data_IF_893784431096
#
_entry.id   IF_893784431096
#
_cell.length_a   1.000
_cell.length_b   1.000
_cell.length_c   1.000
_cell.angle_alpha   90.00
_cell.angle_beta   90.00
_cell.angle_gamma   90.00
#
_symmetry.space_group_name_H-M   'P 1'
#
loop_
_entity.id
_entity.type
_entity.pdbx_description
1 polymer ?
#
# COMPACT_ATOMS: atom_id res chain seq x y z
N UNK A 1 8.22 29.68 -3.88
CA UNK A 1 7.97 29.14 -5.13
C UNK A 1 6.66 28.06 -5.04
N UNK A 2 6.07 26.71 -5.42
CA UNK A 2 5.46 25.80 -5.26
C UNK A 2 5.84 24.81 -5.57
N UNK A 3 5.42 23.09 -4.30
CA UNK A 3 5.64 22.30 -4.63
C UNK A 3 4.70 21.56 -4.84
N UNK A 4 5.16 20.60 -5.67
CA UNK A 4 4.47 19.45 -6.64
C UNK A 4 4.62 18.18 -6.33
N UNK A 5 3.65 17.44 -5.29
CA UNK A 5 3.38 16.42 -4.33
C UNK A 5 3.06 15.08 -5.47
N UNK A 6 3.77 14.25 -5.89
CA UNK A 6 3.25 12.98 -5.99
C UNK A 6 3.14 11.69 -4.79
N UNK A 7 1.65 11.51 -4.40
CA UNK A 7 1.83 10.60 -3.10
C UNK A 7 2.02 9.72 -2.77
N UNK A 8 2.97 8.40 -1.93
CA UNK A 8 2.37 7.16 -2.14
C UNK A 8 2.51 7.51 -0.20
N UNK A 9 1.73 7.76 0.16
CA UNK A 9 1.12 7.84 1.83
C UNK A 9 -0.32 8.03 1.74
N UNK A 10 -0.84 7.16 3.20
CA UNK A 10 -1.84 6.93 3.45
C UNK A 10 -2.58 8.66 3.57
N UNK A 11 -4.03 8.70 3.04
CA UNK A 11 -4.59 9.89 3.23
C UNK A 11 -3.72 11.25 3.02
N UNK A 12 -2.55 11.05 1.85
CA UNK A 12 -2.11 12.39 1.36
C UNK A 12 -1.26 13.24 2.51
N UNK A 13 -1.01 12.59 3.85
CA UNK A 13 0.01 13.49 4.84
C UNK A 13 1.29 14.41 4.41
N UNK A 14 1.26 15.18 4.23
CA UNK A 14 2.28 15.99 3.56
C UNK A 14 3.79 16.46 4.61
N UNK A 15 3.11 16.15 6.04
CA UNK A 15 4.21 16.43 7.08
C UNK A 15 5.01 14.73 7.01
N UNK A 16 4.41 13.53 6.46
CA UNK A 16 4.94 12.48 6.23
C UNK A 16 5.98 12.39 5.14
N UNK A 17 5.28 12.49 3.72
CA UNK A 17 5.81 12.92 2.32
C UNK A 17 7.26 13.47 2.17
N UNK A 18 8.36 12.59 1.95
CA UNK A 18 9.62 13.56 2.31
C UNK A 18 9.83 14.21 3.97
N UNK A 19 9.52 13.35 4.68
CA UNK A 19 9.42 14.11 6.00
C UNK A 19 8.96 15.39 5.98
N UNK A 20 8.23 16.14 5.18
CA UNK A 20 7.74 17.33 5.30
C UNK A 20 8.11 18.69 4.82
N UNK A 21 9.45 18.20 3.95
CA UNK A 21 10.77 19.12 3.75
C UNK A 21 10.12 20.51 3.29
N UNK A 22 8.98 20.69 2.49
CA UNK A 22 8.35 21.77 2.39
C UNK A 22 7.28 22.48 3.00
N UNK A 23 6.61 21.74 3.96
CA UNK A 23 5.81 21.56 4.72
C UNK A 23 6.01 21.84 6.34
N UNK A 24 5.24 22.11 7.21
CA UNK A 24 4.75 22.22 8.86
C UNK A 24 5.52 21.19 9.51
N UNK A 25 6.35 21.34 10.75
CA UNK A 25 6.79 20.63 11.45
C UNK A 25 5.54 20.80 12.96
N UNK A 26 4.79 19.98 13.23
CA UNK A 26 4.00 20.34 14.31
C UNK A 26 4.43 20.06 15.79
N UNK A 27 5.67 18.69 15.48
CA UNK A 27 6.24 18.09 16.74
C UNK A 27 7.23 19.50 17.31
N UNK A 28 8.04 18.52 18.23
CA UNK A 28 8.72 19.97 19.42
C UNK A 28 9.97 19.38 19.68
N UNK A 29 10.91 19.81 20.08
CA UNK A 29 12.00 19.30 20.59
C UNK A 29 11.87 18.14 21.64
N UNK A 30 11.10 18.81 22.63
CA UNK A 30 10.39 17.86 23.49
C UNK A 30 10.27 16.55 22.96
N UNK A 31 9.14 16.74 22.47
CA UNK A 31 8.86 15.40 21.31
C UNK A 31 9.58 14.43 21.05
N UNK A 32 10.45 14.93 20.49
CA UNK A 32 11.97 14.05 19.78
C UNK A 32 12.54 13.55 21.61
N UNK A 33 13.12 14.39 22.68
CA UNK A 33 13.67 13.79 23.87
C UNK A 33 12.56 12.79 24.45
N UNK A 34 11.31 12.88 24.48
CA UNK A 34 10.50 11.97 25.16
C UNK A 34 10.29 9.99 24.20
N UNK A 35 10.38 10.73 22.82
CA UNK A 35 10.78 9.46 21.98
C UNK A 35 12.00 8.67 22.46
N UNK A 36 13.14 9.31 22.20
CA UNK A 36 14.64 8.79 23.31
C UNK A 36 14.44 8.12 24.63
N UNK A 37 13.48 8.66 25.29
CA UNK A 37 13.45 8.20 26.56
C UNK A 37 12.01 7.18 26.70
N UNK A 38 10.89 7.15 26.26
CA UNK A 38 10.11 5.85 25.80
C UNK A 38 10.82 4.79 25.47
N UNK A 39 12.05 4.80 24.37
CA UNK A 39 12.66 3.65 23.97
C UNK A 39 13.47 3.73 24.12
N UNK A 40 14.10 4.31 25.47
CA UNK A 40 15.28 3.75 26.38
C UNK A 40 16.53 4.12 25.07
N UNK A 41 16.29 4.96 24.16
CA UNK A 41 17.93 5.41 23.39
C UNK A 41 18.40 6.19 23.64
N UNK A 42 18.65 6.97 24.69
CA UNK A 42 19.18 8.01 24.85
C UNK A 42 20.73 7.87 25.68
N UNK A 43 21.25 6.54 25.60
CA UNK A 43 22.23 6.35 25.91
C UNK A 43 22.89 5.85 24.35
N UNK A 44 22.50 5.15 23.50
CA UNK A 44 22.75 5.22 22.55
C UNK A 44 22.72 6.32 21.37
N UNK A 45 22.22 6.93 21.51
CA UNK A 45 22.05 8.20 21.00
C UNK A 45 23.41 9.43 20.91
N UNK A 46 23.80 9.23 19.66
CA UNK A 46 25.34 10.54 19.78
C UNK A 46 25.16 11.61 20.86
N UNK A 47 25.96 12.18 21.28
CA UNK A 47 26.07 13.72 22.06
C UNK A 47 25.56 14.72 21.46
N UNK A 48 26.26 14.57 20.21
CA UNK A 48 25.75 15.51 19.29
C UNK A 48 24.16 16.18 19.09
N UNK A 49 23.72 15.18 18.96
CA UNK A 49 22.29 14.93 18.46
C UNK A 49 21.57 15.17 19.92
N UNK A 50 21.63 15.07 21.31
CA UNK A 50 21.22 15.31 22.54
C UNK A 50 21.45 16.73 22.64
N UNK A 51 22.65 17.06 22.67
CA UNK A 51 23.23 18.94 22.74
C UNK A 51 22.40 19.79 21.39
N UNK A 52 22.24 19.57 20.52
CA UNK A 52 20.89 19.79 19.14
C UNK A 52 19.46 20.03 20.23
N UNK A 53 19.51 18.64 20.29
CA UNK A 53 17.48 18.43 21.39
C UNK A 53 17.46 19.35 22.69
N UNK A 54 18.55 19.18 23.13
CA UNK A 54 18.47 19.78 24.45
C UNK A 54 18.58 22.16 24.04
N UNK A 55 19.56 21.95 23.28
CA UNK A 55 19.65 23.60 23.21
C UNK A 55 18.00 24.05 22.61
N UNK A 56 17.66 22.81 21.33
CA UNK A 56 15.64 23.27 20.80
C UNK A 56 15.09 23.73 21.79
N UNK A 57 14.65 22.35 22.79
CA UNK A 57 14.02 22.66 23.98
C UNK A 57 14.52 23.88 24.96
N UNK A 58 15.81 24.40 25.03
CA UNK A 58 15.36 25.67 25.41
C UNK A 58 15.17 27.13 24.78
N UNK A 59 14.78 26.82 23.65
CA UNK A 59 14.35 28.01 22.24
C UNK A 59 15.89 28.31 22.11
N UNK A 60 16.90 27.94 22.09
CA UNK A 60 18.05 28.37 21.60
C UNK A 60 18.53 28.01 20.14
N UNK A 61 17.50 27.32 19.66
CA UNK A 61 17.67 26.98 17.92
C UNK A 61 16.28 27.13 17.53
N UNK A 62 16.14 27.95 16.01
CA UNK A 62 15.09 27.65 14.99
C UNK A 62 15.04 26.77 14.32
N UNK A 63 14.84 25.75 14.25
CA UNK A 63 14.66 24.18 13.43
C UNK A 63 13.58 24.36 12.61
N UNK A 64 12.61 24.23 13.69
CA UNK A 64 11.05 23.68 13.75
C UNK A 64 10.54 24.67 12.66
N UNK A 65 10.07 24.16 11.52
CA UNK A 65 8.89 25.28 10.84
C UNK A 65 7.36 25.03 11.01
N UNK A 66 6.77 26.41 11.39
CA UNK A 66 5.53 26.06 12.29
C UNK A 66 4.32 26.75 11.36
N UNK A 67 4.90 26.48 9.92
CA UNK A 67 3.89 27.14 8.96
C UNK A 67 4.95 26.84 7.46
N UNK A 68 3.66 26.68 6.51
CA UNK A 68 4.25 25.95 5.58
C UNK A 68 5.38 26.81 4.36
N UNK A 69 6.48 26.63 4.04
CA UNK A 69 7.55 27.42 3.52
C UNK A 69 7.12 28.09 2.13
N UNK A 70 6.35 27.09 0.94
CA UNK A 70 5.87 27.11 0.26
C UNK A 70 4.30 26.59 0.05
N UNK A 71 3.54 27.21 -0.90
CA UNK A 71 2.54 26.35 -1.55
C UNK A 71 2.81 24.70 -1.65
N UNK A 72 1.87 23.74 -0.71
CA UNK A 72 2.16 22.37 -1.57
C UNK A 72 1.11 21.95 -2.16
N UNK A 73 1.12 21.20 -3.66
CA UNK A 73 -0.36 20.90 -4.01
C UNK A 73 -0.17 19.21 -4.39
N UNK A 74 -0.99 18.39 -4.12
CA UNK A 74 -0.43 16.76 -4.46
C UNK A 74 -1.57 17.32 -5.93
N UNK A 75 -0.31 16.44 -6.74
CA UNK A 75 -0.65 16.14 -8.09
C UNK A 75 -0.91 14.86 -8.96
N UNK A 76 -1.25 14.28 -7.86
CA UNK A 76 -1.24 12.68 -8.12
C UNK A 76 -1.11 11.81 -6.70
N UNK A 77 -2.22 11.08 -6.93
CA UNK A 77 -2.17 9.91 -5.73
C UNK A 77 -3.00 8.85 -6.05
N UNK A 78 -3.16 7.66 -4.98
CA UNK A 78 -3.59 6.25 -5.31
C UNK A 78 -5.17 6.38 -5.84
N UNK A 79 -5.88 7.63 -5.27
CA UNK A 79 -7.34 8.12 -5.53
C UNK A 79 -7.51 8.77 -7.47
N UNK A 80 -6.36 9.32 -7.68
CA UNK A 80 -5.99 8.94 -9.20
C UNK A 80 -6.30 8.16 -10.15
N UNK A 81 -5.22 6.93 -9.82
CA UNK A 81 -5.28 5.86 -9.80
C UNK A 81 -6.75 4.97 -10.33
N UNK A 82 -7.56 5.12 -8.96
CA UNK A 82 -8.91 4.57 -8.96
C UNK A 82 -9.97 5.28 -9.64
N UNK A 83 -10.03 6.68 -9.56
CA UNK A 83 -10.67 7.44 -11.18
C UNK A 83 -10.84 7.05 -12.12
N UNK A 84 -9.16 6.71 -12.61
CA UNK A 84 -8.93 6.53 -13.83
C UNK A 84 -9.23 5.08 -14.10
N UNK A 85 -9.36 4.18 -13.35
CA UNK A 85 -10.13 2.62 -13.83
C UNK A 85 -11.66 2.06 -13.86
N UNK A 86 -11.64 3.50 -12.52
CA UNK A 86 -13.13 3.61 -12.67
C UNK A 86 -13.74 4.05 -13.91
N UNK A 87 -13.16 5.33 -14.60
CA UNK A 87 -13.39 5.62 -15.77
C UNK A 87 -13.75 4.44 -17.10
N UNK A 88 -12.40 4.12 -17.10
CA UNK A 88 -12.21 2.78 -18.05
C UNK A 88 -13.54 1.51 -17.89
N UNK A 89 -14.07 1.50 -16.41
CA UNK A 89 -14.76 -0.16 -16.23
C UNK A 89 -15.91 1.04 -16.34
N UNK A 90 -16.30 1.86 -16.58
CA UNK A 90 -17.63 2.65 -16.47
C UNK A 90 -18.20 2.80 -18.17
N UNK A 91 -16.84 2.80 -18.70
CA UNK A 91 -17.22 2.86 -20.63
C UNK A 91 -17.25 1.21 -20.97
N UNK A 92 -17.06 0.44 -20.55
CA UNK A 92 -16.76 -0.60 -20.26
C UNK A 92 -18.32 -1.29 -19.96
N UNK A 93 -19.29 -0.90 -19.62
CA UNK A 93 -20.47 -1.34 -18.93
C UNK A 93 -20.58 -1.77 -17.50
N UNK A 94 -19.47 -1.67 -17.10
CA UNK A 94 -19.48 -1.90 -15.67
C UNK A 94 -20.33 -1.24 -14.34
N UNK A 95 -20.87 -2.10 -13.30
CA UNK A 95 -21.40 -1.21 -12.20
C UNK A 95 -20.18 -1.42 -11.08
N UNK A 96 -19.85 -0.09 -11.46
CA UNK A 96 -17.93 0.07 -10.38
C UNK A 96 -18.35 0.66 -8.83
N UNK A 97 -17.76 -0.14 -8.30
CA UNK A 97 -17.72 0.36 -6.35
C UNK A 97 -16.12 0.93 -6.16
N UNK A 98 -15.85 1.84 -5.53
CA UNK A 98 -14.50 2.42 -5.39
C UNK A 98 -14.38 1.70 -3.94
N UNK A 99 -13.55 1.21 -3.35
CA UNK A 99 -12.63 1.66 -1.97
C UNK A 99 -11.49 2.14 -1.70
N UNK A 100 -10.80 2.01 -0.42
CA UNK A 100 -9.22 2.08 -0.15
C UNK A 100 -9.43 1.09 0.96
N UNK A 101 -8.22 1.01 1.11
CA UNK A 101 -7.86 -0.60 1.84
C UNK A 101 -6.27 -0.60 2.46
N UNK A 102 -5.86 -0.37 3.51
CA UNK A 102 -4.94 -0.13 4.44
C UNK A 102 -5.20 -0.96 5.52
N UNK A 103 -4.08 -1.07 6.02
CA UNK A 103 -3.57 -2.27 7.24
C UNK A 103 -3.27 -3.67 7.01
N UNK A 104 -3.43 -4.40 7.98
CA UNK A 104 -3.80 -6.07 7.94
C UNK A 104 -3.71 -7.07 6.20
N UNK A 105 -3.37 -7.54 5.65
CA UNK A 105 -3.90 -8.21 4.72
C UNK A 105 -5.72 -9.23 5.15
N UNK A 106 -5.34 -9.12 6.07
CA UNK A 106 -6.80 -10.49 6.62
C UNK A 106 -8.00 -9.86 6.49
N UNK A 107 -7.85 -8.17 7.01
CA UNK A 107 -9.06 -7.52 7.23
C UNK A 107 -8.81 -6.85 5.95
N UNK A 108 -8.03 -6.42 4.95
CA UNK A 108 -8.38 -5.84 3.90
C UNK A 108 -9.37 -7.53 2.98
N UNK A 109 -8.43 -8.57 3.31
CA UNK A 109 -9.79 -9.83 2.48
C UNK A 109 -10.47 -9.79 2.88
N UNK A 110 -10.85 -9.49 4.38
CA UNK A 110 -12.44 -9.42 5.05
C UNK A 110 -13.66 -8.41 4.43
N UNK A 111 -12.46 -7.33 3.99
CA UNK A 111 -13.39 -6.06 3.61
C UNK A 111 -13.92 -6.31 2.08
N UNK A 112 -12.66 -6.32 1.09
CA UNK A 112 -13.46 -6.99 -0.29
C UNK A 112 -14.09 -7.79 -0.24
N UNK A 113 -13.87 -8.77 0.01
CA UNK A 113 -15.27 -9.99 0.14
C UNK A 113 -16.30 -9.52 0.72
N UNK A 114 -16.77 -8.52 1.68
CA UNK A 114 -17.98 -8.35 1.89
C UNK A 114 -18.54 -7.28 1.33
N UNK A 115 -17.86 -6.45 -0.32
CA UNK A 115 -17.96 -6.02 -0.66
C UNK A 115 -17.82 -6.06 -2.38
N UNK A 116 -18.10 -7.33 -2.35
CA UNK A 116 -17.78 -8.25 -3.79
C UNK A 116 -19.53 -8.40 -3.92
N UNK A 117 -20.22 -7.52 -5.19
CA UNK A 117 -21.31 -8.06 -5.54
C UNK A 117 -21.59 -9.06 -6.41
N UNK A 118 -22.93 -9.48 -6.21
CA UNK A 118 -23.54 -10.75 -6.55
C UNK A 118 -24.04 -10.31 -8.29
N UNK A 119 -24.18 -9.38 -8.88
CA UNK A 119 -24.37 -8.77 -9.74
C UNK A 119 -23.56 -9.20 -11.25
N UNK A 120 -24.60 -9.37 -12.10
CA UNK A 120 -23.28 -9.28 -13.53
C UNK A 120 -23.02 -8.12 -13.72
N UNK A 121 -21.70 -7.96 -14.57
CA UNK A 121 -20.77 -7.01 -15.32
C UNK A 121 -20.83 -5.95 -13.81
N UNK A 122 -20.48 -6.55 -12.53
CA UNK A 122 -19.84 -5.94 -11.55
C UNK A 122 -18.50 -5.80 -11.18
N UNK A 123 -18.12 -4.47 -11.04
CA UNK A 123 -16.36 -3.88 -10.97
C UNK A 123 -16.24 -3.53 -9.35
N UNK A 124 -15.37 -4.44 -8.71
CA UNK A 124 -14.97 -3.64 -7.49
C UNK A 124 -13.29 -3.36 -7.33
N UNK A 125 -13.16 -1.87 -7.38
CA UNK A 125 -12.22 -1.73 -7.60
C UNK A 125 -11.30 -0.90 -5.98
N UNK A 126 -10.21 -1.28 -5.65
CA UNK A 126 -9.70 -0.82 -5.10
C UNK A 126 -8.12 -0.59 -4.71
N UNK A 127 -7.82 0.58 -4.06
CA UNK A 127 -6.33 0.55 -3.82
C UNK A 127 -6.35 1.32 -2.33
N UNK A 128 -4.51 1.34 -2.30
CA UNK A 128 -3.52 1.80 -0.82
C UNK A 128 -3.05 0.58 -0.77
N UNK A 129 -2.63 0.52 0.89
CA UNK A 129 -1.18 -0.01 0.75
C UNK A 129 -1.53 -1.30 2.25
N UNK A 130 -1.15 -2.41 1.49
CA UNK A 130 -1.63 -3.48 2.69
C UNK A 130 -0.31 -3.76 3.06
N UNK A 131 -0.33 -4.66 4.25
CA UNK A 131 0.96 -5.07 4.93
C UNK A 131 0.85 -6.64 5.07
N UNK A 132 1.93 -7.44 4.93
CA UNK A 132 1.90 -8.60 5.31
C UNK A 132 2.94 -9.22 6.32
N UNK A 133 2.67 -10.01 6.79
CA UNK A 133 3.64 -10.52 7.65
C UNK A 133 4.52 -11.99 6.88
N UNK A 134 5.70 -11.76 6.54
CA UNK A 134 6.62 -12.34 5.70
C UNK A 134 6.73 -13.66 7.00
N UNK A 135 6.48 -14.96 6.48
CA UNK A 135 6.40 -16.23 7.29
C UNK A 135 7.53 -17.16 7.74
N UNK A 136 8.09 -17.25 6.10
CA UNK A 136 9.06 -17.87 5.02
C UNK A 136 10.02 -17.30 4.45
N UNK A 137 10.37 -18.20 3.52
CA UNK A 137 11.60 -17.56 2.95
C UNK A 137 10.98 -17.44 1.16
N UNK A 138 9.71 -17.68 0.92
CA UNK A 138 9.57 -17.71 -0.54
C UNK A 138 9.79 -16.21 -1.01
N UNK A 139 9.04 -16.02 -2.34
CA UNK A 139 8.93 -15.27 -3.19
C UNK A 139 7.82 -14.92 -3.64
N UNK A 140 7.73 -13.39 -3.07
CA UNK A 140 6.33 -12.46 -3.49
C UNK A 140 6.03 -11.61 -2.45
N UNK A 141 4.92 -10.50 -2.84
CA UNK A 141 4.20 -9.40 -1.96
C UNK A 141 3.01 -9.27 -1.58
N UNK A 142 2.58 -8.68 -0.94
CA UNK A 142 1.44 -8.24 -0.68
C UNK A 142 0.42 -8.43 -1.91
N UNK A 143 0.51 -7.84 -2.73
CA UNK A 143 -0.42 -8.14 -4.04
C UNK A 143 -0.58 -9.07 -4.53
N UNK A 144 0.12 -10.17 -4.24
CA UNK A 144 0.36 -11.62 -4.83
C UNK A 144 -0.67 -12.42 -3.78
N UNK A 145 -0.06 -12.13 -2.24
CA UNK A 145 -0.67 -12.80 -1.13
C UNK A 145 -2.13 -12.47 -0.92
N UNK A 146 -2.32 -11.19 -1.23
CA UNK A 146 -3.91 -10.56 -1.48
C UNK A 146 -4.61 -11.42 -2.73
N UNK A 147 -4.52 -11.37 -3.87
CA UNK A 147 -4.69 -12.19 -4.76
C UNK A 147 -5.18 -13.56 -4.17
N UNK A 148 -3.94 -14.53 -3.83
CA UNK A 148 -3.91 -15.97 -3.36
C UNK A 148 -4.98 -15.74 -2.03
N UNK A 149 -4.78 -15.00 -1.46
CA UNK A 149 -6.10 -15.19 -0.16
C UNK A 149 -7.61 -14.89 -0.72
N UNK A 150 -7.49 -14.50 -1.97
CA UNK A 150 -8.94 -13.89 -2.58
C UNK A 150 -9.40 -15.09 -3.16
N UNK A 151 -8.54 -15.29 -4.17
CA UNK A 151 -8.99 -17.17 -4.73
C UNK A 151 -9.41 -17.87 -4.01
N UNK A 152 -8.32 -18.15 -2.73
CA UNK A 152 -8.58 -18.98 -1.81
C UNK A 152 -10.13 -19.09 -1.26
N UNK A 153 -10.95 -18.14 -0.89
CA UNK A 153 -12.19 -17.42 -0.40
C UNK A 153 -13.07 -17.40 -1.59
N UNK A 154 -13.21 -17.37 -2.55
CA UNK A 154 -14.08 -17.04 -3.92
C UNK A 154 -14.39 -18.48 -4.67
N UNK A 155 -13.90 -19.21 -4.60
CA UNK A 155 -13.81 -20.67 -5.17
C UNK A 155 -15.34 -21.10 -5.33
N UNK A 156 -16.03 -20.88 -4.66
CA UNK A 156 -17.46 -21.58 -4.29
C UNK A 156 -18.70 -20.22 -5.22
N UNK A 157 -17.53 -19.00 -5.28
CA UNK A 157 -18.77 -18.19 -5.80
C UNK A 157 -19.08 -17.89 -7.36
N UNK A 158 -19.66 -17.93 -8.04
CA UNK A 158 -19.56 -17.22 -9.69
C UNK A 158 -18.69 -16.54 -10.19
N UNK A 159 -18.14 -17.25 -11.40
CA UNK A 159 -16.74 -16.34 -12.13
C UNK A 159 -16.13 -15.47 -11.82
N UNK A 160 -15.26 -14.95 -11.41
CA UNK A 160 -14.32 -13.58 -11.60
C UNK A 160 -13.40 -13.38 -11.76
N UNK A 161 -13.10 -12.43 -12.40
CA UNK A 161 -11.41 -12.52 -12.05
C UNK A 161 -11.02 -11.56 -11.24
N UNK A 162 -9.47 -11.16 -10.62
CA UNK A 162 -9.37 -11.02 -9.48
C UNK A 162 -8.06 -10.64 -9.87
N UNK A 163 -7.29 -8.80 -9.78
CA UNK A 163 -6.06 -8.62 -9.68
C UNK A 163 -5.42 -7.58 -8.69
N UNK A 164 -4.75 -7.74 -8.82
CA UNK A 164 -3.98 -6.72 -7.27
C UNK A 164 -2.26 -6.44 -7.83
N UNK A 165 -1.87 -5.01 -7.87
CA UNK A 165 -0.61 -4.88 -8.48
C UNK A 165 -0.46 -3.59 -7.54
N UNK A 166 1.17 -3.18 -7.61
CA UNK A 166 1.63 -2.59 -7.15
C UNK A 166 2.19 -1.48 -8.29
N UNK A 167 2.14 -0.45 -8.19
CA UNK A 167 1.72 0.91 -9.16
C UNK A 167 3.57 1.69 -9.68
N UNK A 168 4.20 0.76 -9.01
CA UNK A 168 5.84 0.73 -8.65
C UNK A 168 6.75 -0.61 -9.86
N UNK A 169 5.36 -1.24 -10.15
CA UNK A 169 5.70 -2.24 -11.07
C UNK A 169 6.62 -3.54 -10.39
N UNK A 170 6.65 -3.47 -9.32
CA UNK A 170 6.95 -4.78 -8.17
C UNK A 170 6.06 -4.67 -6.81
N UNK A 171 6.39 -6.21 -6.45
CA UNK A 171 5.87 -6.72 -5.41
C UNK A 171 6.51 -7.30 -4.62
N UNK A 172 6.90 -7.16 -2.94
CA UNK A 172 7.62 -7.16 -2.33
C UNK A 172 9.18 -7.86 -2.77
N UNK A 173 9.57 -9.23 -2.52
CA UNK A 173 10.72 -9.59 -3.33
C UNK A 173 10.65 -10.14 -4.82
N UNK A 174 10.08 -9.73 -5.58
CA UNK A 174 9.76 -10.75 -6.44
C UNK A 174 9.77 -9.62 -7.68
N UNK A 175 10.18 -10.21 -9.33
CA UNK A 175 9.47 -9.39 -10.61
C UNK A 175 8.58 -9.32 -10.84
N UNK A 176 7.71 -9.45 -10.24
CA UNK A 176 6.43 -8.70 -10.67
C UNK A 176 5.70 -7.92 -9.88
N UNK A 177 5.01 -7.29 -10.69
CA UNK A 177 4.07 -6.09 -10.29
C UNK A 177 3.11 -6.86 -9.08
N UNK A 178 2.64 -7.68 -9.71
CA UNK A 178 0.98 -8.27 -8.60
C UNK A 178 0.75 -9.80 -9.19
N UNK A 179 -0.41 -10.21 -9.12
CA UNK A 179 -1.07 -11.08 -9.88
C UNK A 179 -2.18 -10.81 -10.68
N UNK A 180 -2.82 -11.70 -11.02
CA UNK A 180 -4.20 -12.10 -12.28
C UNK A 180 -4.84 -13.57 -12.37
N UNK A 181 -5.88 -13.49 -11.68
CA UNK A 181 -6.44 -14.76 -11.99
C UNK A 181 -7.50 -15.05 -11.78
N UNK A 182 -8.57 -15.55 -12.63
CA UNK A 182 -10.03 -15.99 -12.56
C UNK A 182 -10.30 -16.71 -11.49
N UNK A 183 -11.30 -16.77 -10.54
CA UNK A 183 -11.87 -17.60 -9.41
C UNK A 183 -11.55 -19.34 -9.58
N UNK A 184 -10.62 -19.84 -9.89
CA UNK A 184 -10.46 -21.53 -10.04
C UNK A 184 -10.68 -22.22 -9.78
N UNK A 185 -10.68 -23.32 -9.38
CA UNK A 185 -10.86 -24.80 -8.42
C UNK A 185 -9.17 -24.67 -8.07
N UNK A 186 -8.60 -24.93 -6.77
CA UNK A 186 -7.38 -25.08 -6.70
C UNK A 186 -7.44 -25.77 -5.31
N UNK A 187 -6.85 -26.90 -5.34
CA UNK A 187 -6.62 -27.53 -3.75
C UNK A 187 -5.64 -26.44 -2.82
N UNK A 188 -6.90 -26.43 -1.39
CA UNK A 188 -6.96 -26.00 -0.20
C UNK A 188 -5.12 -26.41 0.37
N UNK A 189 -5.36 -27.25 0.42
CA UNK A 189 -3.81 -27.76 1.11
C UNK A 189 -2.48 -27.44 0.31
N UNK A 190 -2.56 -26.94 -1.22
CA UNK A 190 -1.50 -26.51 -1.81
C UNK A 190 -1.34 -25.09 -1.78
N UNK A 191 -2.61 -24.37 -1.51
CA UNK A 191 -2.88 -22.98 -1.38
C UNK A 191 -2.18 -22.61 -0.03
N UNK A 192 -2.37 -23.48 0.86
CA UNK A 192 -2.33 -22.97 2.65
C UNK A 192 -0.92 -23.07 2.80
N UNK A 193 -0.34 -23.95 1.60
CA UNK A 193 1.48 -24.16 1.81
C UNK A 193 2.09 -23.32 1.62
N UNK A 194 1.89 -22.38 -0.41
CA UNK A 194 2.47 -21.21 0.01
C UNK A 194 2.16 -20.26 1.02
N UNK A 195 0.72 -20.10 1.09
CA UNK A 195 0.70 -19.32 1.80
C UNK A 195 1.60 -19.11 3.19
N UNK A 196 1.98 -20.17 3.56
CA UNK A 196 2.68 -20.38 4.88
C UNK A 196 4.10 -19.80 4.64
N UNK A 197 4.78 -20.34 3.59
CA UNK A 197 6.21 -20.35 3.09
C UNK A 197 6.03 -18.79 2.59
N UNK A 198 5.36 -17.73 2.59
CA UNK A 198 5.05 -16.65 1.83
C UNK A 198 5.99 -16.55 0.71
N UNK A 199 5.40 -17.27 -0.50
CA UNK A 199 5.56 -18.29 -1.87
C UNK A 199 4.69 -17.61 -2.97
N UNK A 200 3.80 -16.66 -2.67
CA UNK A 200 2.81 -16.22 -3.56
C UNK A 200 3.26 -16.28 -5.01
N UNK A 201 3.90 -15.51 -5.09
CA UNK A 201 4.70 -15.03 -6.47
C UNK A 201 5.18 -16.25 -6.95
N UNK A 202 5.55 -18.09 -6.28
CA UNK A 202 5.98 -18.69 -6.93
C UNK A 202 4.64 -19.73 -7.78
N UNK A 203 3.54 -19.20 -6.66
CA UNK A 203 2.34 -20.17 -6.82
C UNK A 203 1.81 -19.09 -8.19
N UNK A 204 1.75 -18.40 -8.62
CA UNK A 204 1.09 -17.52 -9.52
C UNK A 204 1.96 -17.73 -10.76
N UNK A 205 3.36 -17.99 -10.69
CA UNK A 205 4.33 -18.20 -11.91
C UNK A 205 3.94 -19.41 -12.37
N UNK A 206 3.67 -20.64 -11.50
CA UNK A 206 3.04 -22.03 -11.88
C UNK A 206 2.03 -21.79 -13.17
N UNK A 207 1.05 -20.89 -12.62
CA UNK A 207 0.03 -20.58 -13.00
C UNK A 207 -0.12 -20.01 -14.26
N UNK A 208 0.83 -18.86 -14.79
CA UNK A 208 0.97 -17.93 -15.61
C UNK A 208 0.44 -16.99 -15.34
N UNK A 209 0.02 -16.44 -13.79
CA UNK A 209 -0.58 -15.38 -13.41
C UNK A 209 -0.19 -14.41 -12.88
N UNK A 210 0.98 -14.26 -12.98
CA UNK A 210 1.34 -12.89 -12.47
C UNK A 210 1.49 -11.53 -13.86
N UNK A 211 1.99 -10.42 -13.10
CA UNK A 211 1.21 -9.32 -13.68
C UNK A 211 2.62 -8.59 -13.87
N UNK A 212 3.61 -8.69 -15.14
CA UNK A 212 4.65 -7.99 -15.29
C UNK A 212 4.19 -6.46 -16.00
N UNK A 213 5.03 -5.58 -15.43
CA UNK A 213 4.87 -4.20 -16.09
C UNK A 213 6.19 -3.50 -16.09
N UNK A 214 7.22 -4.52 -15.24
CA UNK A 214 8.49 -4.02 -15.74
C UNK A 214 8.42 -2.48 -14.45
N UNK A 215 9.41 -1.60 -13.86
CA UNK A 215 9.74 -0.65 -13.51
C UNK A 215 8.61 0.51 -13.99
N UNK A 216 7.70 0.98 -13.63
CA UNK A 216 6.96 2.35 -14.06
C UNK A 216 7.07 3.63 -14.03
N UNK A 217 8.34 3.97 -12.72
CA UNK A 217 9.71 4.85 -12.40
C UNK A 217 8.01 5.85 -11.68
N UNK A 218 7.11 5.00 -10.88
CA UNK A 218 6.28 5.84 -10.15
C UNK A 218 5.41 5.39 -9.07
N UNK A 219 5.39 5.50 -7.42
CA UNK A 219 4.91 4.98 -7.01
C UNK A 219 3.51 5.62 -6.25
N UNK A 220 2.30 5.02 -6.44
CA UNK A 220 0.92 5.72 -6.18
C UNK A 220 0.25 4.20 -4.98
N UNK A 221 1.36 3.53 -4.38
CA UNK A 221 0.85 2.41 -3.50
C UNK A 221 0.07 1.43 -4.64
N UNK A 222 -0.60 0.70 -3.83
CA UNK A 222 -1.32 -0.85 -4.53
C UNK A 222 -2.75 -0.44 -5.14
N UNK A 223 -2.98 -1.13 -6.13
CA UNK A 223 -4.08 -0.88 -6.77
C UNK A 223 -4.87 -2.27 -7.53
N UNK A 224 -6.15 -2.40 -7.21
CA UNK A 224 -6.84 -4.00 -7.18
C UNK A 224 -8.00 -4.14 -8.41
N UNK A 225 -8.60 -4.88 -8.63
CA UNK A 225 -9.99 -4.86 -9.53
C UNK A 225 -10.18 -6.33 -9.44
N UNK A 226 -11.80 -6.59 -9.28
CA UNK A 226 -12.46 -7.44 -9.48
C UNK A 226 -13.73 -7.43 -10.46
N UNK A 227 -13.61 -8.63 -11.14
CA UNK A 227 -14.44 -8.03 -12.03
C UNK A 227 -15.09 -9.22 -11.97
N UNK A 228 -17.07 -9.29 -12.47
CA UNK A 228 -17.67 -10.14 -12.52
C UNK A 228 -18.69 -10.19 -14.15
#
# INVERSE_FOLDING_TARGET
GISLVMSDVEGDDLSAIASGTTYMDNTTFSDAIDILEKYKLKRKTPIEVLQVLEKGKKGQSEIIVKKPMIKNYVIANNNDCLNEMKKVAKSKGYNVKTMQIFGDIKEAVRKILENISDEQKSCLIFGGETTVKVLGKGMGGRNQELVLRLLKNTQKLKKMVIASLGTDGIDGNSVFAGAITENIKVDLKTMKEFLKNSDSGRFFQKQKANIVTDFTHTNLMDIGIILK
#
